data_IF_437161974280
#
_entry.id   IF_437161974280
#
_cell.length_a   1.000
_cell.length_b   1.000
_cell.length_c   1.000
_cell.angle_alpha   90.00
_cell.angle_beta   90.00
_cell.angle_gamma   90.00
#
_symmetry.space_group_name_H-M   'P 1'
#
loop_
_entity.id
_entity.type
_entity.pdbx_description
1 polymer ?
#
# COMPACT_ATOMS: atom_id res chain seq x y z
N UNK A 1 1.54 -8.93 -26.83
CA UNK A 1 1.55 -10.87 -26.36
C UNK A 1 0.94 -11.65 -27.44
N UNK A 2 1.26 -12.51 -27.94
CA UNK A 2 0.86 -13.60 -28.42
C UNK A 2 -0.68 -14.43 -27.52
N UNK A 3 -1.76 -15.26 -28.78
CA UNK A 3 -2.49 -15.73 -27.72
C UNK A 3 -2.32 -16.39 -26.06
N UNK A 4 -1.25 -17.09 -26.46
CA UNK A 4 -0.31 -17.80 -25.03
C UNK A 4 -0.05 -17.04 -23.81
N UNK A 5 -0.12 -15.52 -23.92
CA UNK A 5 0.47 -14.90 -23.32
C UNK A 5 1.85 -14.36 -23.25
N UNK A 6 2.43 -15.10 -24.25
CA UNK A 6 4.17 -14.25 -24.22
C UNK A 6 4.36 -13.17 -24.96
N UNK A 7 5.19 -12.50 -24.50
CA UNK A 7 5.33 -10.64 -24.50
C UNK A 7 5.85 -10.60 -26.06
N UNK A 8 5.59 -10.36 -27.13
CA UNK A 8 5.94 -10.65 -28.44
C UNK A 8 6.44 -8.76 -29.19
N UNK A 9 6.68 -7.95 -28.37
CA UNK A 9 7.04 -6.78 -28.59
C UNK A 9 7.96 -6.43 -27.31
N UNK A 10 8.58 -5.30 -27.23
CA UNK A 10 8.92 -4.33 -26.26
C UNK A 10 7.74 -3.73 -25.87
N UNK A 11 8.19 -3.01 -24.34
CA UNK A 11 7.19 -1.86 -23.68
C UNK A 11 7.69 -0.57 -24.61
N UNK A 12 5.91 0.37 -24.77
CA UNK A 12 6.88 1.55 -25.05
C UNK A 12 6.02 1.93 -24.09
N UNK A 13 7.20 3.25 -23.20
CA UNK A 13 7.12 3.67 -22.03
C UNK A 13 6.89 5.59 -22.09
N UNK A 14 6.58 6.14 -21.47
CA UNK A 14 7.08 7.68 -21.50
C UNK A 14 8.35 8.14 -22.43
N UNK A 15 9.63 7.46 -22.27
CA UNK A 15 10.77 7.62 -22.30
C UNK A 15 11.34 7.31 -23.75
N UNK A 16 10.00 6.01 -23.80
CA UNK A 16 10.23 5.14 -25.39
C UNK A 16 10.51 3.71 -25.33
N UNK A 17 11.24 3.00 -25.94
CA UNK A 17 11.22 1.33 -26.34
C UNK A 17 11.86 1.20 -24.80
N UNK A 18 11.29 -0.38 -23.72
CA UNK A 18 12.07 -0.65 -23.06
C UNK A 18 12.39 -2.54 -23.43
N UNK A 19 13.35 -2.23 -24.15
CA UNK A 19 13.82 -3.62 -24.57
C UNK A 19 13.78 -5.02 -23.54
N UNK A 20 13.87 -4.83 -22.60
CA UNK A 20 14.47 -5.94 -21.32
C UNK A 20 12.98 -6.97 -21.19
N UNK A 21 11.98 -6.65 -21.82
CA UNK A 21 10.30 -7.51 -21.75
C UNK A 21 10.04 -8.21 -22.45
N UNK A 22 10.72 -7.75 -23.82
CA UNK A 22 10.77 -9.02 -24.36
C UNK A 22 11.05 -10.71 -24.27
N UNK A 23 9.58 -11.27 -25.11
CA UNK A 23 9.87 -12.94 -24.43
C UNK A 23 9.30 -13.39 -22.86
N UNK A 24 8.85 -11.81 -22.63
CA UNK A 24 8.21 -12.80 -21.26
C UNK A 24 6.87 -13.33 -20.86
N UNK A 25 7.39 -14.59 -20.33
CA UNK A 25 5.41 -14.80 -19.77
C UNK A 25 4.48 -14.36 -19.14
N UNK A 26 3.49 -13.64 -19.57
CA UNK A 26 2.65 -12.72 -18.76
C UNK A 26 1.09 -13.49 -18.94
N UNK A 27 1.07 -15.06 -18.64
CA UNK A 27 0.10 -15.99 -18.91
C UNK A 27 -0.54 -15.91 -17.47
N UNK A 28 0.00 -15.90 -16.43
CA UNK A 28 -0.25 -15.78 -14.94
C UNK A 28 -0.55 -14.44 -14.63
N UNK A 29 -0.80 -13.24 -14.94
CA UNK A 29 -1.19 -11.98 -15.06
C UNK A 29 -2.74 -12.12 -14.64
N UNK A 30 -2.82 -11.18 -13.57
CA UNK A 30 -4.23 -10.93 -13.18
C UNK A 30 -5.34 -11.06 -14.73
N UNK A 31 -4.77 -9.28 -15.15
CA UNK A 31 -5.61 -9.35 -16.31
C UNK A 31 -5.49 -10.95 -17.39
N UNK A 32 -4.40 -11.64 -17.78
CA UNK A 32 -4.51 -12.59 -18.34
C UNK A 32 -5.36 -13.34 -17.64
N UNK A 33 -5.69 -13.81 -16.84
CA UNK A 33 -6.48 -14.83 -15.72
C UNK A 33 -8.02 -14.25 -15.91
N UNK A 34 -8.47 -13.46 -15.71
CA UNK A 34 -9.72 -12.99 -16.14
C UNK A 34 -10.31 -13.38 -17.41
N UNK A 35 -11.21 -13.72 -17.48
CA UNK A 35 -12.38 -14.18 -18.81
C UNK A 35 -12.02 -12.66 -19.94
N UNK A 36 -11.57 -12.49 -20.75
CA UNK A 36 -11.44 -11.48 -21.85
C UNK A 36 -13.40 -11.62 -22.69
N UNK A 37 -14.26 -10.81 -22.27
CA UNK A 37 -15.46 -10.52 -22.85
C UNK A 37 -15.37 -10.27 -24.36
N UNK A 38 -16.73 -10.95 -24.93
CA UNK A 38 -16.63 -11.03 -26.21
C UNK A 38 -16.51 -10.13 -26.98
N UNK A 39 -16.60 -9.07 -26.44
CA UNK A 39 -16.39 -7.66 -27.07
C UNK A 39 -14.94 -6.99 -27.18
N UNK A 40 -14.40 -8.16 -26.47
CA UNK A 40 -12.75 -8.08 -27.03
C UNK A 40 -12.11 -7.36 -26.05
N UNK A 41 -12.73 -6.25 -25.00
CA UNK A 41 -11.83 -5.55 -23.63
C UNK A 41 -11.97 -5.94 -22.48
N UNK A 42 -11.01 -6.00 -21.88
CA UNK A 42 -10.94 -5.74 -20.43
C UNK A 42 -10.43 -4.85 -19.62
N UNK A 43 -10.89 -4.21 -18.82
CA UNK A 43 -10.24 -3.20 -17.84
C UNK A 43 -9.96 -4.03 -16.62
N UNK A 44 -8.61 -4.28 -15.83
CA UNK A 44 -8.32 -5.28 -14.96
C UNK A 44 -8.67 -4.72 -13.70
N UNK A 45 -9.35 -5.19 -12.67
CA UNK A 45 -8.97 -4.83 -10.85
C UNK A 45 -7.38 -4.02 -10.96
N UNK A 46 -7.49 -2.87 -9.90
CA UNK A 46 -6.08 -3.01 -9.51
C UNK A 46 -5.21 -3.78 -8.94
N UNK A 47 -4.23 -3.80 -9.10
CA UNK A 47 -3.21 -4.36 -8.95
C UNK A 47 -1.84 -3.69 -8.54
N UNK A 48 -1.03 -4.50 -7.51
CA UNK A 48 0.23 -4.08 -7.40
C UNK A 48 1.16 -4.42 -8.48
N UNK A 49 1.60 -3.67 -8.95
CA UNK A 49 2.77 -3.71 -10.57
C UNK A 49 3.96 -4.69 -9.54
N UNK A 50 4.55 -5.01 -10.17
CA UNK A 50 5.82 -5.91 -9.68
C UNK A 50 6.95 -5.10 -9.95
N UNK A 51 7.13 -4.15 -10.98
CA UNK A 51 7.95 -3.48 -11.55
C UNK A 51 7.97 -2.57 -11.08
N UNK A 52 7.27 -1.48 -10.19
CA UNK A 52 7.56 -0.64 -9.41
C UNK A 52 6.30 -0.45 -8.16
N UNK A 53 6.20 -1.57 -7.87
CA UNK A 53 5.21 -1.73 -6.68
C UNK A 53 4.09 -0.93 -5.67
N UNK A 54 3.70 -0.21 -7.33
CA UNK A 54 2.61 0.99 -7.19
C UNK A 54 1.14 0.23 -7.22
N UNK A 55 0.02 0.82 -6.93
CA UNK A 55 -1.41 0.32 -7.66
C UNK A 55 -1.60 0.97 -8.99
N UNK A 56 -1.98 0.08 -9.67
CA UNK A 56 -1.98 -0.08 -11.29
C UNK A 56 -2.86 -0.96 -11.68
N UNK A 57 -3.51 -0.17 -12.90
CA UNK A 57 -4.25 -1.68 -13.64
C UNK A 57 -3.97 -1.60 -15.21
N UNK A 58 -4.84 -2.76 -15.59
CA UNK A 58 -4.30 -2.96 -16.85
C UNK A 58 -5.46 -3.05 -17.95
N UNK A 59 -5.54 -2.39 -19.00
CA UNK A 59 -6.50 -2.03 -19.94
C UNK A 59 -5.99 -3.32 -21.52
N UNK A 60 -6.84 -4.10 -21.61
CA UNK A 60 -6.32 -5.50 -22.66
C UNK A 60 -7.28 -5.51 -23.81
N UNK A 61 -7.09 -5.14 -25.02
CA UNK A 61 -7.77 -5.43 -26.05
C UNK A 61 -7.28 -6.99 -27.08
N UNK A 62 -8.11 -7.46 -27.18
CA UNK A 62 -7.71 -8.30 -28.14
C UNK A 62 -7.69 -7.87 -29.60
N UNK A 63 -6.65 -8.34 -30.85
CA UNK A 63 -6.41 -8.67 -31.79
C UNK A 63 -7.04 -9.71 -32.54
N UNK A 64 -7.93 -9.34 -32.99
CA UNK A 64 -8.46 -10.38 -33.62
C UNK A 64 -8.60 -10.25 -35.47
N UNK A 65 -7.73 -11.84 -36.52
CA UNK A 65 -8.23 -11.69 -37.85
C UNK A 65 -8.93 -12.91 -37.89
N UNK A 66 -9.52 -12.52 -39.33
CA UNK A 66 -10.72 -13.38 -39.59
C UNK A 66 -11.38 -13.85 -38.52
N UNK A 67 -12.04 -13.92 -37.24
CA UNK A 67 -12.73 -13.96 -36.06
C UNK A 67 -11.71 -14.91 -35.28
N UNK A 68 -10.70 -14.87 -35.57
CA UNK A 68 -9.53 -15.69 -34.17
C UNK A 68 -9.07 -14.78 -33.96
N UNK A 69 -8.44 -15.21 -32.48
CA UNK A 69 -8.02 -14.43 -31.69
C UNK A 69 -6.44 -14.48 -32.45
N UNK A 70 -5.28 -13.29 -32.25
CA UNK A 70 -4.48 -13.44 -32.87
C UNK A 70 -3.22 -13.28 -31.39
N UNK A 71 -4.05 -12.11 -31.00
CA UNK A 71 -3.09 -11.78 -29.75
C UNK A 71 -3.77 -10.73 -28.77
N UNK A 72 -2.64 -9.80 -27.91
CA UNK A 72 -3.42 -9.40 -27.22
C UNK A 72 -2.42 -7.96 -27.26
N UNK A 73 -2.89 -6.32 -27.00
CA UNK A 73 -2.48 -5.08 -26.52
C UNK A 73 -2.87 -5.17 -25.57
N UNK A 74 -1.60 -4.64 -24.65
CA UNK A 74 -2.28 -4.50 -23.36
C UNK A 74 -1.25 -2.92 -23.08
N UNK A 75 -2.08 -2.26 -22.69
CA UNK A 75 -1.66 -0.47 -21.90
C UNK A 75 -1.86 -1.09 -20.04
N UNK A 76 -0.44 -0.54 -19.35
CA UNK A 76 -0.44 -0.28 -17.39
C UNK A 76 -0.41 1.29 -17.40
N UNK A 77 -1.37 1.25 -16.90
CA UNK A 77 -1.78 2.49 -15.90
C UNK A 77 -1.38 2.78 -14.54
N UNK A 78 -0.35 3.32 -14.29
CA UNK A 78 -0.44 4.20 -12.38
C UNK A 78 -1.30 4.47 -12.18
N UNK A 79 -2.38 4.26 -10.90
CA UNK A 79 -3.42 4.94 -10.56
C UNK A 79 -3.50 6.13 -10.22
N UNK A 80 -2.03 6.39 -9.94
CA UNK A 80 -1.87 8.19 -9.97
C UNK A 80 -2.28 8.99 -10.77
N UNK A 81 -1.97 8.43 -12.54
CA UNK A 81 -1.90 9.38 -13.75
C UNK A 81 -3.45 9.50 -14.10
N UNK A 82 -4.48 8.25 -13.57
CA UNK A 82 -5.86 8.57 -14.07
C UNK A 82 -6.19 9.47 -13.45
N UNK A 83 -7.83 9.92 -14.16
CA UNK A 83 -8.26 11.07 -13.74
C UNK A 83 -8.78 10.40 -12.51
N UNK A 84 -9.18 11.67 -11.92
CA UNK A 84 -10.56 11.87 -11.36
C UNK A 84 -11.44 10.86 -10.61
N UNK A 85 -12.01 10.25 -10.34
CA UNK A 85 -12.82 9.56 -10.38
C UNK A 85 -13.82 10.56 -9.42
N UNK A 86 -15.23 11.05 -9.32
CA UNK A 86 -16.31 11.82 -8.79
C UNK A 86 -16.47 11.04 -7.68
N UNK A 87 -16.67 9.63 -7.18
CA UNK A 87 -17.26 9.18 -6.49
C UNK A 87 -15.91 9.08 -4.91
N UNK A 88 -16.46 9.60 -3.91
CA UNK A 88 -16.32 9.84 -2.75
C UNK A 88 -16.08 8.28 -2.29
N UNK A 89 -15.23 7.65 -1.68
CA UNK A 89 -15.17 6.53 -0.52
C UNK A 89 -16.49 7.37 0.79
N UNK A 90 -17.24 6.60 0.95
CA UNK A 90 -18.27 6.71 2.08
C UNK A 90 -18.14 5.43 2.86
N UNK A 91 -17.81 5.78 4.07
CA UNK A 91 -17.62 4.98 4.99
C UNK A 91 -18.68 4.11 5.25
N UNK A 92 -19.03 2.61 5.42
CA UNK A 92 -20.16 1.62 6.08
C UNK A 92 -20.60 2.34 7.71
N UNK A 93 -22.06 2.97 7.51
CA UNK A 93 -22.60 3.81 9.02
C UNK A 93 -21.41 3.16 10.40
N UNK A 94 -21.63 1.55 10.56
CA UNK A 94 -21.41 0.95 11.28
C UNK A 94 -20.48 0.81 12.23
N UNK A 95 -19.49 1.40 11.93
CA UNK A 95 -18.02 1.49 12.69
C UNK A 95 -18.06 1.52 13.83
N UNK A 96 -18.05 0.92 14.74
CA UNK A 96 -17.79 1.26 16.26
C UNK A 96 -16.34 1.38 17.06
N UNK A 97 -16.09 2.45 17.48
CA UNK A 97 -14.79 2.95 18.05
C UNK A 97 -14.65 1.36 18.95
N UNK A 98 -13.32 0.57 18.50
CA UNK A 98 -12.91 -0.22 19.17
C UNK A 98 -12.18 0.33 20.44
N UNK A 99 -12.52 0.25 21.64
CA UNK A 99 -11.58 0.51 23.19
C UNK A 99 -10.25 -0.36 23.11
N UNK A 100 -9.32 0.37 22.76
CA UNK A 100 -7.99 -0.55 22.65
C UNK A 100 -7.73 -1.57 21.94
N UNK A 101 -6.20 -1.91 21.41
CA UNK A 101 -5.74 -3.07 21.02
C UNK A 101 -6.00 -4.34 21.59
N UNK A 102 -6.84 -5.33 21.63
CA UNK A 102 -7.21 -6.70 22.27
C UNK A 102 -6.29 -7.71 22.70
N UNK A 103 -4.70 -7.23 22.20
CA UNK A 103 -3.94 -7.49 22.22
C UNK A 103 -3.26 -6.89 23.89
N UNK A 104 -3.79 -6.01 24.03
CA UNK A 104 -2.99 -5.16 25.41
C UNK A 104 -3.64 -5.87 26.52
N UNK A 105 -5.09 -6.31 26.57
CA UNK A 105 -5.67 -6.97 27.65
C UNK A 105 -4.66 -7.78 28.40
N UNK A 106 -4.16 -7.12 29.46
CA UNK A 106 -4.35 -7.99 30.79
C UNK A 106 -3.42 -9.00 31.06
N UNK A 107 -2.26 -8.97 29.89
CA UNK A 107 -1.09 -10.20 30.35
C UNK A 107 0.34 -9.14 30.97
N UNK A 108 0.74 -10.05 32.45
CA UNK A 108 1.54 -9.21 33.13
C UNK A 108 2.67 -10.40 32.72
N UNK A 109 2.34 -11.10 31.85
CA UNK A 109 3.38 -12.09 31.27
C UNK A 109 4.06 -11.53 29.76
N UNK A 110 5.10 -12.01 29.00
CA UNK A 110 5.92 -11.67 27.83
C UNK A 110 4.59 -12.16 27.07
N UNK A 111 4.18 -11.21 26.23
CA UNK A 111 3.62 -11.67 25.11
C UNK A 111 4.47 -11.57 23.49
N UNK A 112 4.38 -12.87 22.88
CA UNK A 112 4.96 -13.42 21.49
C UNK A 112 4.23 -12.59 20.81
N UNK A 113 4.79 -12.53 19.66
CA UNK A 113 3.88 -11.54 18.68
C UNK A 113 3.49 -12.91 17.91
N UNK A 114 2.30 -12.66 17.49
CA UNK A 114 1.04 -13.37 16.74
C UNK A 114 1.06 -12.39 15.44
N UNK A 115 0.89 -13.22 14.18
CA UNK A 115 1.56 -13.21 13.05
C UNK A 115 -0.39 -12.86 12.21
N UNK A 116 -0.70 -11.37 12.69
CA UNK A 116 -1.95 -10.44 12.07
C UNK A 116 -2.23 -10.77 10.79
N UNK A 117 -3.46 -10.55 10.71
CA UNK A 117 -3.68 -10.33 9.21
C UNK A 117 -2.88 -9.26 8.01
N UNK A 118 -2.76 -8.03 8.71
CA UNK A 118 -1.44 -7.03 8.17
C UNK A 118 -0.50 -7.62 8.15
N UNK A 119 -0.03 -8.30 8.73
CA UNK A 119 1.32 -9.18 8.95
C UNK A 119 1.33 -9.99 7.83
N UNK A 120 0.63 -10.80 7.51
CA UNK A 120 0.26 -11.66 5.87
C UNK A 120 0.52 -10.82 4.53
N UNK A 121 -0.13 -9.46 4.53
CA UNK A 121 0.00 -8.50 3.38
C UNK A 121 0.28 -7.38 3.71
N UNK A 122 1.74 -7.40 4.51
CA UNK A 122 2.26 -6.35 4.88
C UNK A 122 2.72 -5.35 3.50
N UNK A 123 3.21 -6.25 2.78
CA UNK A 123 3.95 -5.60 1.41
C UNK A 123 2.75 -5.14 0.75
N UNK A 124 1.52 -5.31 0.05
CA UNK A 124 0.59 -4.99 -0.20
C UNK A 124 -0.27 -3.29 0.62
N UNK A 125 -0.34 -3.94 2.30
CA UNK A 125 -0.64 -2.65 2.94
C UNK A 125 0.26 -1.50 3.02
N UNK A 126 1.75 -1.57 3.17
CA UNK A 126 3.06 -0.69 2.75
C UNK A 126 2.86 0.03 1.63
N UNK A 127 2.31 -0.30 0.56
CA UNK A 127 2.52 -0.09 -0.83
C UNK A 127 1.35 1.32 -0.67
N UNK A 128 0.15 0.56 -0.17
CA UNK A 128 -1.16 1.28 -0.14
C UNK A 128 -1.19 2.48 0.73
N UNK A 129 -0.90 2.25 1.57
CA UNK A 129 -0.21 3.40 2.73
C UNK A 129 0.06 4.53 1.92
N UNK A 130 1.56 4.25 1.33
CA UNK A 130 2.80 5.41 0.69
C UNK A 130 2.02 5.64 -0.07
N UNK A 131 0.96 5.02 -0.61
CA UNK A 131 -0.02 5.72 -2.33
C UNK A 131 -0.48 6.91 -1.45
N UNK A 132 -1.49 6.53 -0.39
CA UNK A 132 -2.59 7.26 0.10
C UNK A 132 -2.30 8.27 0.49
N UNK A 133 -0.66 8.19 1.68
CA UNK A 133 0.38 10.01 1.52
C UNK A 133 0.74 10.79 0.69
N UNK A 134 1.63 10.03 -0.02
CA UNK A 134 2.32 10.56 -1.46
C UNK A 134 1.15 11.38 -2.05
N UNK A 135 0.44 10.53 -2.98
CA UNK A 135 -0.95 10.90 -3.74
C UNK A 135 -2.52 11.83 -3.73
N UNK A 136 -2.73 10.92 -2.83
CA UNK A 136 -4.35 11.16 -2.06
C UNK A 136 -4.58 11.69 -0.63
N UNK A 137 -3.57 12.62 -0.31
CA UNK A 137 -3.84 13.41 0.94
C UNK A 137 -3.96 13.31 2.32
N UNK A 138 -3.67 12.03 2.09
CA UNK A 138 -3.35 11.46 3.62
C UNK A 138 -2.31 12.49 4.38
N UNK A 139 -2.54 12.91 5.39
CA UNK A 139 -1.56 13.73 6.12
C UNK A 139 -1.38 13.15 7.58
N UNK A 140 -2.58 12.09 8.01
CA UNK A 140 -2.13 11.08 9.63
C UNK A 140 -2.55 9.65 9.43
N UNK A 141 -1.67 9.64 10.47
CA UNK A 141 -2.25 7.61 10.58
C UNK A 141 -2.15 6.73 11.70
N UNK A 142 -2.69 6.18 12.25
CA UNK A 142 -1.95 5.07 12.83
C UNK A 142 -2.05 3.72 12.54
N UNK A 143 -1.30 3.18 12.41
CA UNK A 143 -1.36 1.86 11.97
C UNK A 143 -1.26 1.08 13.43
N UNK A 144 -1.98 0.01 13.00
CA UNK A 144 -2.26 -1.40 14.47
C UNK A 144 -2.18 -2.61 13.51
N UNK A 145 -1.03 -2.64 13.32
CA UNK A 145 -0.39 -3.93 13.26
C UNK A 145 -1.12 -5.36 13.71
N UNK A 146 -0.85 -5.23 15.25
CA UNK A 146 -1.74 -6.27 15.83
C UNK A 146 -3.20 -6.14 15.26
N UNK A 147 -3.61 -5.53 14.90
CA UNK A 147 -5.47 -5.58 15.08
C UNK A 147 -5.88 -5.33 13.67
N UNK A 148 -4.64 -5.26 12.29
CA UNK A 148 -4.86 -5.34 10.94
C UNK A 148 -5.48 -4.17 10.90
N UNK A 149 -5.43 -2.98 11.26
CA UNK A 149 -5.88 -1.75 10.78
C UNK A 149 -5.29 -0.42 10.78
N UNK A 150 -5.57 0.73 10.10
CA UNK A 150 -5.01 2.02 10.07
C UNK A 150 -6.06 2.99 10.44
N UNK A 151 -6.13 4.13 11.22
CA UNK A 151 -6.97 4.91 11.46
C UNK A 151 -6.35 6.21 10.75
N UNK A 152 -6.86 6.82 9.41
CA UNK A 152 -6.11 7.93 8.55
C UNK A 152 -6.95 9.21 8.41
N UNK A 153 -6.72 10.40 8.55
CA UNK A 153 -7.10 11.15 8.40
C UNK A 153 -6.74 11.90 7.12
N UNK A 154 -7.57 12.56 6.22
CA UNK A 154 -7.56 13.16 4.68
C UNK A 154 -7.40 14.81 4.63
N UNK A 155 -6.87 15.32 4.29
CA UNK A 155 -6.77 16.79 4.04
C UNK A 155 -8.18 17.56 3.67
N UNK A 156 -8.82 16.52 2.92
CA UNK A 156 -10.24 16.85 2.24
C UNK A 156 -11.25 16.93 3.27
N UNK A 157 -11.06 16.20 4.59
CA UNK A 157 -12.13 16.23 5.41
C UNK A 157 -11.00 16.08 7.08
N UNK A 158 -10.35 16.83 7.52
CA UNK A 158 -8.84 16.40 8.49
C UNK A 158 -9.69 16.38 9.76
N UNK A 159 -11.16 16.99 9.81
CA UNK A 159 -11.82 16.84 11.26
C UNK A 159 -12.67 15.17 11.90
N UNK A 160 -12.44 14.41 10.33
CA UNK A 160 -12.67 13.30 10.34
C UNK A 160 -11.86 12.33 9.49
N UNK A 161 -11.28 11.40 10.85
CA UNK A 161 -11.03 9.45 10.37
C UNK A 161 -11.60 8.81 10.09
N UNK A 162 -11.02 8.20 8.87
CA UNK A 162 -11.70 6.70 8.29
C UNK A 162 -10.72 5.21 9.01
N UNK A 163 -11.66 4.37 8.71
CA UNK A 163 -10.85 3.41 9.47
C UNK A 163 -10.53 2.48 8.22
N UNK A 164 -9.60 2.20 7.80
CA UNK A 164 -9.04 1.21 6.96
C UNK A 164 -8.66 -0.37 7.29
N UNK A 165 -9.41 -1.19 7.53
CA UNK A 165 -8.79 -2.60 8.10
C UNK A 165 -8.48 -3.36 6.60
N UNK A 166 -8.26 -4.89 7.23
CA UNK A 166 -6.83 -5.41 6.45
C UNK A 166 -7.53 -5.79 4.81
N UNK A 167 -8.40 -5.55 4.68
CA UNK A 167 -9.14 -6.06 3.03
C UNK A 167 -9.29 -5.04 2.97
N UNK A 168 -9.52 -3.59 3.41
CA UNK A 168 -9.42 -2.34 2.65
C UNK A 168 -7.44 -2.44 2.60
N UNK A 169 -6.81 -2.41 3.38
CA UNK A 169 -5.13 -2.06 3.41
C UNK A 169 -4.96 -3.29 1.93
N UNK A 170 -5.41 -4.38 2.08
CA UNK A 170 -4.84 -5.43 0.87
C UNK A 170 -5.51 -5.00 -0.47
N UNK A 171 -6.66 -4.44 -0.79
CA UNK A 171 -6.96 -4.12 -1.47
C UNK A 171 -6.47 -2.44 -2.67
N UNK A 172 -6.17 -2.95 -3.49
CA UNK A 172 -5.19 -2.08 -4.48
C UNK A 172 -6.21 -0.39 -4.83
N UNK A 173 -7.62 -1.24 -5.41
CA UNK A 173 -8.85 -0.56 -5.29
C UNK A 173 -9.06 0.80 -4.47
N UNK A 174 -8.78 0.64 -2.99
CA UNK A 174 -9.07 1.88 -2.16
C UNK A 174 -8.47 2.97 -2.62
N UNK A 175 -7.17 3.02 -3.58
CA UNK A 175 -6.33 4.49 -3.57
C UNK A 175 -7.56 4.73 -4.73
N UNK A 176 -8.16 4.74 -5.52
CA UNK A 176 -8.93 5.19 -6.14
C UNK A 176 -10.58 6.14 -5.81
N UNK A 177 -10.46 5.62 -4.47
CA UNK A 177 -11.87 6.02 -3.80
C UNK A 177 -11.43 7.66 -3.16
N UNK A 178 -10.14 8.01 -3.74
CA UNK A 178 -9.16 8.85 -2.94
C UNK A 178 -9.05 9.96 -3.89
N UNK A 179 -9.02 11.33 -3.81
CA UNK A 179 -9.03 11.79 -5.06
C UNK A 179 -7.29 12.42 -5.08
N UNK A 180 -6.82 12.19 -5.82
CA UNK A 180 -5.27 12.89 -6.58
C UNK A 180 -5.18 14.10 -5.67
N UNK A 181 -4.22 14.02 -4.84
CA UNK A 181 -4.14 15.69 -4.61
C UNK A 181 -2.55 15.55 -3.76
N UNK A 182 -2.06 17.02 -4.05
CA UNK A 182 -0.41 17.18 -4.46
C UNK A 182 0.35 17.13 -3.13
N UNK A 183 1.12 16.51 -3.02
CA UNK A 183 1.86 16.21 -1.37
C UNK A 183 2.10 18.01 -0.80
N UNK A 184 1.65 18.33 0.47
CA UNK A 184 1.88 19.86 1.00
C UNK A 184 3.48 20.23 1.45
N UNK A 185 3.83 21.38 0.51
CA UNK A 185 4.66 21.83 0.22
C UNK A 185 5.29 22.14 1.59
N UNK A 186 4.16 22.31 2.83
CA UNK A 186 4.89 22.91 3.95
C UNK A 186 4.92 21.64 5.28
N UNK A 187 4.78 19.98 4.31
CA UNK A 187 5.00 19.13 5.41
C UNK A 187 6.12 19.12 6.05
N UNK A 188 6.70 18.92 7.45
CA UNK A 188 7.82 18.69 7.79
C UNK A 188 8.25 17.06 6.95
N UNK A 189 7.66 16.29 7.10
CA UNK A 189 7.94 14.82 6.22
C UNK A 189 8.42 14.97 5.12
N UNK A 190 9.47 15.19 3.98
CA UNK A 190 9.55 15.07 3.01
C UNK A 190 8.91 13.75 2.07
N UNK A 191 8.09 14.46 1.31
CA UNK A 191 7.35 13.34 0.45
C UNK A 191 8.58 11.54 0.36
N UNK A 192 10.00 11.73 -0.57
CA UNK A 192 10.88 10.71 -0.73
C UNK A 192 11.35 9.84 0.68
N UNK A 193 10.55 10.38 1.75
CA UNK A 193 11.02 9.90 3.18
C UNK A 193 9.93 8.56 3.57
N UNK A 194 8.69 8.80 2.99
CA UNK A 194 7.43 7.99 3.88
C UNK A 194 7.91 6.40 3.36
N UNK A 195 8.34 6.64 2.06
CA UNK A 195 8.57 4.84 1.79
C UNK A 195 9.54 4.28 2.84
N UNK A 196 10.33 5.24 3.01
CA UNK A 196 11.06 4.73 4.24
C UNK A 196 11.08 4.66 5.58
N UNK A 197 9.88 5.33 5.76
CA UNK A 197 9.55 5.31 7.48
C UNK A 197 8.93 3.84 7.37
N UNK A 198 7.96 3.82 6.40
CA UNK A 198 6.62 3.10 6.31
C UNK A 198 7.79 1.50 6.05
N UNK A 199 8.97 1.67 5.41
CA UNK A 199 9.69 -0.10 5.83
C UNK A 199 10.24 -0.06 6.69
N UNK A 200 11.09 1.06 7.57
CA UNK A 200 11.63 1.17 9.11
C UNK A 200 10.22 0.25 9.77
N UNK A 201 9.36 0.99 10.08
CA UNK A 201 8.29 0.36 10.90
C UNK A 201 7.96 -1.35 10.26
N UNK A 202 7.51 -1.68 9.28
CA UNK A 202 7.54 -2.91 8.92
C UNK A 202 8.96 -3.45 9.72
N UNK A 203 10.23 -3.16 9.31
CA UNK A 203 11.04 -4.38 9.70
C UNK A 203 10.95 -4.17 11.43
N UNK A 204 10.71 -2.85 12.03
CA UNK A 204 10.71 -3.38 13.33
C UNK A 204 9.32 -3.95 14.18
N UNK A 205 8.20 -4.57 13.40
CA UNK A 205 7.61 -5.09 13.34
C UNK A 205 7.79 -6.66 13.40
N UNK A 206 8.80 -6.98 12.45
CA UNK A 206 9.17 -8.54 12.25
C UNK A 206 10.41 -8.56 12.83
N UNK A 207 10.92 -7.60 13.70
CA UNK A 207 12.33 -7.85 13.89
C UNK A 207 12.31 -8.96 15.27
N UNK A 208 11.64 -8.86 16.43
CA UNK A 208 12.17 -9.83 17.39
C UNK A 208 10.28 -10.10 17.49
N UNK A 209 10.08 -11.78 18.36
CA UNK A 209 9.23 -12.28 18.83
C UNK A 209 8.30 -11.40 19.89
N UNK A 210 9.38 -10.70 20.99
CA UNK A 210 9.06 -10.61 22.20
C UNK A 210 8.90 -9.14 22.02
N UNK A 211 9.84 -8.02 21.58
CA UNK A 211 9.96 -6.60 21.10
C UNK A 211 9.92 -6.79 20.01
N UNK A 212 8.28 -6.52 19.79
CA UNK A 212 7.82 -6.26 18.29
C UNK A 212 6.71 -4.75 18.34
N UNK A 213 6.99 -4.32 17.15
CA UNK A 213 6.02 -3.03 17.49
C UNK A 213 4.55 -3.65 17.01
N UNK A 214 4.01 -2.88 18.08
CA UNK A 214 2.25 -2.75 17.82
C UNK A 214 1.01 -2.00 17.30
N UNK A 215 1.41 -0.74 17.19
CA UNK A 215 0.98 0.49 16.36
C UNK A 215 2.36 1.61 16.18
N UNK A 216 1.73 1.66 15.22
CA UNK A 216 2.95 3.30 14.53
C UNK A 216 1.95 4.50 14.37
N UNK A 217 2.28 5.52 14.46
CA UNK A 217 1.80 6.59 14.16
C UNK A 217 2.61 7.58 13.12
N UNK A 218 1.99 8.62 11.85
CA UNK A 218 2.79 9.49 11.37
C UNK A 218 2.10 10.13 10.98
N UNK A 219 2.78 11.61 11.58
CA UNK A 219 1.89 12.71 10.85
C UNK A 219 2.78 13.78 9.80
N UNK A 220 2.08 14.16 8.95
CA UNK A 220 3.82 14.82 8.25
C UNK A 220 3.97 16.26 8.16
N UNK A 221 2.41 16.89 8.77
CA UNK A 221 3.05 18.19 8.78
C UNK A 221 3.53 18.42 9.94
N UNK A 222 3.20 17.91 11.59
CA UNK A 222 4.34 17.95 12.32
C UNK A 222 5.44 16.83 12.89
N UNK A 223 5.98 16.71 11.25
CA UNK A 223 7.35 15.39 11.41
C UNK A 223 7.33 14.66 12.11
N UNK A 224 6.41 14.21 13.37
CA UNK A 224 6.14 12.96 14.40
C UNK A 224 5.87 11.75 13.90
N UNK A 225 6.71 11.11 14.65
CA UNK A 225 6.46 9.30 14.52
C UNK A 225 6.05 8.80 15.86
N UNK A 226 5.32 7.86 16.34
CA UNK A 226 4.83 6.98 17.65
C UNK A 226 4.74 5.83 17.48
N UNK A 227 5.93 5.37 18.20
CA UNK A 227 5.69 4.12 18.17
C UNK A 227 5.39 3.27 19.46
N UNK A 228 4.59 2.26 19.71
CA UNK A 228 4.22 1.87 21.01
C UNK A 228 4.40 -0.15 20.15
N UNK A 229 5.17 -0.62 20.78
CA UNK A 229 5.79 -1.75 21.29
C UNK A 229 5.00 -2.85 22.46
N UNK A 230 5.69 -4.06 22.32
CA UNK A 230 4.60 -4.78 23.38
C UNK A 230 5.27 -5.11 24.97
N UNK A 231 6.19 -4.69 25.05
CA UNK A 231 7.05 -4.40 26.28
C UNK A 231 7.02 -3.01 27.16
N UNK A 232 6.51 -1.71 26.11
CA UNK A 232 6.42 -0.41 27.40
C UNK A 232 5.44 0.53 26.34
N UNK A 233 5.10 1.76 26.66
CA UNK A 233 4.59 2.82 26.21
C UNK A 233 4.71 3.03 25.02
N UNK A 234 4.41 4.33 24.59
CA UNK A 234 4.53 4.60 22.96
C UNK A 234 6.02 5.98 22.99
N UNK A 235 6.44 5.73 21.82
CA UNK A 235 7.94 6.31 22.13
C UNK A 235 7.77 7.32 20.85
N UNK A 236 7.63 8.74 20.97
CA UNK A 236 7.74 9.67 20.33
C UNK A 236 8.89 10.40 19.44
N UNK A 237 8.95 10.63 18.44
CA UNK A 237 10.26 11.08 17.72
C UNK A 237 10.28 11.85 16.32
N UNK A 238 10.71 13.08 16.21
CA UNK A 238 11.23 13.10 14.79
C UNK A 238 11.56 12.08 13.52
N UNK A 239 10.34 12.42 12.49
CA UNK A 239 11.22 11.04 11.45
C UNK A 239 12.34 11.01 10.88
N UNK A 240 13.08 12.27 10.68
CA UNK A 240 14.24 12.03 10.78
C UNK A 240 15.23 11.62 11.67
N UNK A 241 15.47 11.49 12.97
CA UNK A 241 15.72 10.70 13.60
C UNK A 241 15.08 9.37 13.96
N UNK A 242 14.19 9.07 13.57
CA UNK A 242 13.77 7.84 13.17
C UNK A 242 14.79 7.17 11.90
N UNK A 243 15.03 7.44 10.96
CA UNK A 243 15.25 7.14 10.22
C UNK A 243 16.73 6.60 10.30
N UNK A 244 17.56 8.09 11.19
CA UNK A 244 19.20 7.30 11.56
C UNK A 244 19.41 6.32 13.04
N UNK A 245 18.05 6.00 13.26
CA UNK A 245 18.37 5.06 14.11
C UNK A 245 18.40 3.98 13.46
N UNK A 246 18.95 2.58 13.49
CA UNK A 246 19.61 1.52 12.92
C UNK A 246 18.51 0.31 14.09
N UNK A 247 18.81 -1.22 13.53
CA UNK A 247 18.09 -1.97 14.13
C UNK A 247 18.55 -2.29 15.44
N UNK A 248 19.68 -1.86 15.69
CA UNK A 248 20.82 -2.43 17.06
C UNK A 248 20.15 -1.40 18.12
N UNK A 249 19.83 -0.13 17.92
CA UNK A 249 19.02 0.44 19.00
C UNK A 249 17.86 0.70 19.13
N UNK A 250 16.94 -0.23 18.37
CA UNK A 250 16.07 -0.73 18.74
C UNK A 250 15.77 -2.37 19.35
N UNK A 251 16.11 -3.12 19.12
CA UNK A 251 16.55 -4.44 19.87
C UNK A 251 17.56 -4.42 20.84
N UNK A 252 18.00 -3.80 20.79
CA UNK A 252 19.64 -4.00 21.72
C UNK A 252 20.59 -4.77 20.95
N UNK A 253 21.71 -4.76 21.10
CA UNK A 253 22.26 -5.69 20.95
C UNK A 253 22.73 -6.70 21.95
N UNK A 254 22.09 -7.82 21.72
CA UNK A 254 22.35 -8.75 22.96
C UNK A 254 23.99 -8.54 22.72
N UNK A 255 24.61 -8.53 24.05
CA UNK A 255 26.53 -8.83 24.13
C UNK A 255 26.59 -10.25 24.78
#
# INVERSE_FOLDING_TARGET
LDRNGIQISDNVGTGGLLPEHYGRDRSQRPYMREAVPSWGFLLSDAYLSLRSNRPSLTALQVVKHDNEIMGFIGADFDLRDLPVTSQLYEEPHNWRQIKGDPAIRGTVFPQCRIDSLMDRNMDPAMAILEDLFTERGMFQAVIHFSSSRATAWFMDDPYRYRILDHEALADPDICLLYPPHAYPADALIPKERIASLLQGMRQLRVADETLYLRAASINIFNGMLSLTFSCDGSHSMPGKEFLEKDMSFWVGCAA
#
